data_IF_846066619145
#
_entry.id   IF_846066619145
#
_cell.length_a   1.000
_cell.length_b   1.000
_cell.length_c   1.000
_cell.angle_alpha   90.00
_cell.angle_beta   90.00
_cell.angle_gamma   90.00
#
_symmetry.space_group_name_H-M   'P 1'
#
loop_
_entity.id
_entity.type
_entity.pdbx_description
1 polymer ?
#
# COMPACT_ATOMS: atom_id res chain seq x y z
N UNK A 1 25.02 -11.36 69.36
CA UNK A 1 23.72 -11.64 69.36
C UNK A 1 23.09 -10.92 68.13
N UNK A 2 23.55 -12.78 67.20
CA UNK A 2 22.66 -13.11 65.90
C UNK A 2 21.62 -13.01 65.87
N UNK A 3 21.26 -12.54 64.48
CA UNK A 3 19.73 -12.14 64.21
C UNK A 3 19.67 -13.15 62.80
N UNK A 4 19.04 -14.45 63.11
CA UNK A 4 19.10 -15.10 61.57
C UNK A 4 17.50 -14.50 61.29
N UNK A 5 17.25 -14.38 60.15
CA UNK A 5 16.41 -13.87 59.03
C UNK A 5 15.69 -15.08 58.48
N UNK A 6 14.87 -15.68 58.78
CA UNK A 6 14.29 -16.60 57.74
C UNK A 6 13.59 -16.24 56.47
N UNK A 7 14.26 -16.74 55.05
CA UNK A 7 13.02 -17.16 54.02
C UNK A 7 12.18 -17.54 53.84
N UNK A 8 11.24 -17.52 53.73
CA UNK A 8 10.36 -18.93 53.11
C UNK A 8 9.96 -18.54 51.27
N UNK A 9 10.55 -19.98 51.11
CA UNK A 9 10.59 -20.07 49.56
C UNK A 9 9.25 -21.21 49.20
N UNK A 10 7.89 -20.38 48.81
CA UNK A 10 7.05 -20.68 48.09
C UNK A 10 7.03 -21.04 46.80
N UNK A 11 6.99 -22.75 46.72
CA UNK A 11 7.12 -23.15 45.02
C UNK A 11 5.84 -23.19 44.75
N UNK A 12 5.74 -22.14 43.60
CA UNK A 12 4.39 -22.08 42.62
C UNK A 12 4.70 -23.10 41.66
N UNK A 13 3.42 -24.59 41.94
CA UNK A 13 3.53 -25.65 41.00
C UNK A 13 2.52 -24.73 40.07
N UNK A 14 2.87 -24.39 38.44
CA UNK A 14 1.55 -24.39 37.83
C UNK A 14 1.48 -25.48 37.03
N UNK A 15 -0.27 -25.61 37.61
CA UNK A 15 -1.12 -26.86 36.68
C UNK A 15 -0.71 -26.48 35.19
N UNK A 16 -0.15 -27.34 34.39
CA UNK A 16 -0.33 -27.51 32.87
C UNK A 16 -1.43 -28.05 32.79
N UNK A 17 -2.58 -27.38 32.28
CA UNK A 17 -3.98 -27.72 31.49
C UNK A 17 -3.53 -28.43 30.30
N UNK A 18 -4.51 -29.97 30.43
CA UNK A 18 -3.79 -30.91 29.31
C UNK A 18 -4.21 -30.50 27.70
N UNK A 19 -3.58 -30.60 27.24
CA UNK A 19 -3.43 -30.28 25.66
C UNK A 19 -4.76 -31.00 24.99
N UNK A 20 -5.77 -29.77 24.99
CA UNK A 20 -6.70 -30.92 23.99
C UNK A 20 -6.67 -30.77 22.67
N UNK A 21 -6.45 -31.58 22.01
CA UNK A 21 -6.36 -32.17 20.42
C UNK A 21 -7.63 -31.17 19.79
N UNK A 22 -6.82 -30.53 18.94
CA UNK A 22 -7.31 -29.68 17.93
C UNK A 22 -8.57 -30.57 17.08
N UNK A 23 -9.70 -30.58 17.16
CA UNK A 23 -10.30 -31.30 16.25
C UNK A 23 -9.68 -30.90 15.05
N UNK A 24 -9.65 -32.06 14.02
CA UNK A 24 -8.99 -32.11 12.52
C UNK A 24 -10.23 -31.04 11.85
N UNK A 25 -10.29 -30.01 11.37
CA UNK A 25 -11.37 -29.09 10.62
C UNK A 25 -11.81 -30.15 9.34
N UNK A 26 -12.96 -30.44 10.07
CA UNK A 26 -13.77 -31.40 8.83
C UNK A 26 -14.22 -30.55 7.30
N UNK A 27 -13.54 -30.81 6.27
CA UNK A 27 -13.54 -30.26 5.23
C UNK A 27 -15.30 -30.24 5.16
N UNK A 28 -15.57 -28.75 4.59
CA UNK A 28 -16.76 -28.22 4.68
C UNK A 28 -17.73 -29.05 3.32
N UNK A 29 -18.71 -29.71 3.43
CA UNK A 29 -19.79 -30.39 2.47
C UNK A 29 -19.80 -29.63 1.03
N UNK A 30 -19.47 -30.24 -0.19
CA UNK A 30 -19.88 -29.89 -1.14
C UNK A 30 -21.55 -29.44 -1.23
N UNK A 31 -22.01 -28.68 -2.30
CA UNK A 31 -23.32 -28.86 -2.56
C UNK A 31 -24.21 -29.94 -2.63
N UNK A 32 -23.99 -30.55 -3.25
CA UNK A 32 -24.09 -32.15 -3.35
C UNK A 32 -24.19 -32.74 -2.39
N UNK A 33 -23.28 -32.46 -1.37
CA UNK A 33 -23.74 -33.50 0.09
C UNK A 33 -24.38 -32.77 0.93
N UNK A 34 -24.59 -31.70 0.84
CA UNK A 34 -25.89 -30.50 1.45
C UNK A 34 -27.36 -30.97 0.59
N UNK A 35 -27.14 -30.92 -0.26
CA UNK A 35 -28.67 -31.10 -1.24
C UNK A 35 -29.08 -32.99 -0.39
N UNK A 36 -28.14 -34.13 -0.79
CA UNK A 36 -28.52 -35.27 0.09
C UNK A 36 -28.90 -35.42 1.67
N UNK A 37 -28.12 -34.56 2.75
CA UNK A 37 -28.59 -34.21 3.50
C UNK A 37 -30.07 -33.94 3.82
N UNK A 38 -30.00 -32.20 2.84
CA UNK A 38 -31.39 -31.65 3.17
C UNK A 38 -32.67 -32.79 2.45
N UNK A 39 -32.39 -33.66 1.54
CA UNK A 39 -33.53 -34.70 1.15
C UNK A 39 -33.77 -35.63 2.23
N UNK A 40 -33.26 -35.73 2.96
CA UNK A 40 -33.30 -36.58 4.76
C UNK A 40 -34.33 -36.02 5.68
N UNK A 41 -34.34 -34.83 5.40
CA UNK A 41 -34.98 -33.96 6.92
C UNK A 41 -36.45 -33.75 6.21
N UNK A 42 -37.49 -33.15 7.56
CA UNK A 42 -38.61 -33.29 7.20
C UNK A 42 -39.10 -31.96 6.35
N UNK A 43 -39.79 -31.52 5.91
CA UNK A 43 -40.82 -30.19 5.14
C UNK A 43 -39.79 -29.05 5.87
N UNK A 44 -40.15 -29.11 7.77
CA UNK A 44 -40.05 -28.22 8.07
C UNK A 44 -38.84 -28.46 9.28
N UNK A 45 -37.76 -27.44 9.22
CA UNK A 45 -35.95 -27.59 9.77
C UNK A 45 -36.29 -26.55 10.92
N UNK A 46 -35.31 -27.05 11.79
CA UNK A 46 -34.81 -26.25 12.56
C UNK A 46 -33.57 -25.85 12.44
N UNK A 47 -33.11 -24.57 13.16
CA UNK A 47 -31.59 -24.11 12.81
C UNK A 47 -30.52 -25.13 13.25
N UNK A 48 -30.85 -25.98 14.38
CA UNK A 48 -29.84 -27.10 14.47
C UNK A 48 -29.95 -28.39 13.58
N UNK A 49 -30.67 -28.73 12.89
CA UNK A 49 -30.79 -29.82 11.55
C UNK A 49 -30.11 -28.91 10.31
N UNK A 50 -30.55 -27.90 10.33
CA UNK A 50 -30.15 -26.92 9.42
C UNK A 50 -28.36 -26.45 9.30
N UNK A 51 -28.01 -26.56 10.65
CA UNK A 51 -26.53 -26.13 10.89
C UNK A 51 -25.53 -27.36 10.49
N UNK A 52 -26.59 -28.63 10.97
CA UNK A 52 -26.02 -30.40 10.84
C UNK A 52 -25.74 -30.33 9.25
N UNK A 53 -26.92 -30.28 8.74
CA UNK A 53 -26.86 -30.74 7.62
C UNK A 53 -25.53 -29.89 6.44
N UNK A 54 -25.78 -28.79 6.79
CA UNK A 54 -24.80 -28.33 6.18
C UNK A 54 -22.90 -27.45 7.18
N UNK A 55 -22.78 -28.95 7.43
CA UNK A 55 -21.59 -29.01 8.26
C UNK A 55 -21.25 -27.85 9.49
N UNK A 56 -21.99 -27.26 9.98
CA UNK A 56 -21.64 -26.20 10.64
C UNK A 56 -22.57 -26.35 12.21
N UNK A 57 -21.99 -25.79 13.34
CA UNK A 57 -22.29 -25.49 14.31
C UNK A 57 -23.27 -24.93 14.99
N UNK A 58 -23.52 -23.60 14.09
CA UNK A 58 -24.75 -22.70 14.11
C UNK A 58 -25.19 -21.73 12.95
N UNK A 59 -26.27 -21.54 12.43
CA UNK A 59 -26.98 -20.76 11.91
C UNK A 59 -27.47 -19.22 12.00
N UNK A 60 -27.12 -19.08 13.12
CA UNK A 60 -27.29 -17.45 13.85
C UNK A 60 -27.15 -16.27 12.96
N UNK A 61 -25.77 -16.63 12.43
CA UNK A 61 -25.47 -15.57 11.77
C UNK A 61 -26.15 -15.20 10.36
N UNK A 62 -26.44 -16.40 9.49
CA UNK A 62 -27.12 -16.55 8.67
C UNK A 62 -28.57 -15.82 8.70
N UNK A 63 -29.30 -15.81 9.84
CA UNK A 63 -30.35 -15.48 10.84
C UNK A 63 -29.79 -13.57 10.38
N UNK A 64 -29.42 -13.74 11.35
CA UNK A 64 -28.87 -11.63 11.88
C UNK A 64 -28.45 -11.43 10.63
N UNK A 65 -27.48 -11.51 9.43
CA UNK A 65 -26.83 -11.11 8.34
C UNK A 65 -27.39 -10.99 7.41
N UNK A 66 -28.52 -12.15 7.02
CA UNK A 66 -29.43 -12.29 5.95
C UNK A 66 -30.55 -11.50 5.43
N UNK A 67 -31.20 -10.43 5.58
CA UNK A 67 -32.58 -10.28 5.20
C UNK A 67 -33.22 -10.76 4.79
N UNK A 68 -32.98 -11.68 3.32
CA UNK A 68 -33.72 -12.83 2.46
C UNK A 68 -33.55 -13.93 2.88
N UNK A 69 -32.95 -14.05 4.08
CA UNK A 69 -33.08 -15.48 5.12
C UNK A 69 -34.64 -15.79 5.22
N UNK A 70 -34.49 -17.91 4.42
CA UNK A 70 -36.02 -17.99 4.95
C UNK A 70 -36.75 -17.75 5.84
N UNK A 71 -38.05 -17.13 6.25
CA UNK A 71 -38.71 -16.91 7.30
C UNK A 71 -39.02 -18.28 8.11
N UNK A 72 -39.40 -18.09 9.79
CA UNK A 72 -40.08 -18.90 10.32
C UNK A 72 -41.32 -19.44 9.43
N UNK A 73 -41.49 -20.21 9.51
CA UNK A 73 -43.00 -21.01 9.27
C UNK A 73 -44.14 -21.31 10.08
N UNK A 74 -43.39 -22.03 11.23
CA UNK A 74 -43.64 -22.26 12.64
C UNK A 74 -42.83 -22.22 13.97
N UNK A 75 -43.35 -21.57 15.08
CA UNK A 75 -42.67 -22.12 16.35
C UNK A 75 -43.25 -22.92 17.36
N UNK A 76 -42.10 -23.73 17.94
CA UNK A 76 -43.06 -24.24 19.10
C UNK A 76 -42.05 -24.22 20.60
N UNK A 77 -42.48 -23.72 21.34
CA UNK A 77 -41.37 -23.43 22.11
C UNK A 77 -40.30 -22.57 21.98
N UNK A 78 -38.92 -22.68 22.32
CA UNK A 78 -37.71 -22.27 21.78
C UNK A 78 -37.25 -22.51 20.28
N UNK A 79 -37.77 -23.60 19.88
CA UNK A 79 -37.69 -24.36 18.42
C UNK A 79 -38.58 -23.34 17.27
N UNK A 80 -37.43 -22.87 16.22
CA UNK A 80 -38.04 -22.21 15.13
C UNK A 80 -38.16 -22.78 14.09
N UNK A 81 -39.10 -23.23 13.49
CA UNK A 81 -39.18 -24.22 12.11
C UNK A 81 -38.65 -23.36 11.26
N UNK A 82 -38.27 -23.53 9.65
CA UNK A 82 -38.24 -23.27 8.40
C UNK A 82 -38.48 -23.64 7.17
N UNK A 83 -39.15 -23.55 5.87
CA UNK A 83 -39.56 -24.44 5.35
C UNK A 83 -38.10 -24.64 4.68
N UNK A 84 -37.84 -26.13 4.51
CA UNK A 84 -36.62 -26.65 3.77
C UNK A 84 -36.21 -26.29 2.86
N UNK A 85 -37.08 -26.41 1.84
CA UNK A 85 -36.45 -26.40 0.39
C UNK A 85 -36.16 -24.90 0.03
N UNK A 86 -36.73 -24.03 0.77
CA UNK A 86 -36.58 -22.56 1.16
C UNK A 86 -35.35 -22.32 1.53
N UNK A 87 -35.02 -22.85 2.43
CA UNK A 87 -33.55 -22.79 3.05
C UNK A 87 -32.40 -23.24 2.16
N UNK A 88 -32.63 -24.61 1.52
CA UNK A 88 -31.83 -25.52 0.85
C UNK A 88 -31.60 -24.10 -0.82
N UNK A 89 -32.87 -23.70 -1.54
CA UNK A 89 -32.78 -22.83 -2.22
C UNK A 89 -32.00 -21.48 -2.44
N UNK A 90 -32.48 -21.23 -1.08
CA UNK A 90 -31.39 -20.35 -0.32
C UNK A 90 -29.83 -20.02 0.15
N UNK A 91 -29.10 -21.52 0.08
CA UNK A 91 -28.21 -21.77 0.66
C UNK A 91 -27.70 -21.77 -0.70
N UNK A 92 -28.33 -22.98 -1.63
CA UNK A 92 -27.29 -22.85 -2.99
C UNK A 92 -27.56 -21.99 -3.60
N UNK A 93 -27.97 -20.76 -3.70
CA UNK A 93 -28.13 -19.48 -4.32
C UNK A 93 -27.13 -18.16 -3.31
N UNK A 94 -26.59 -18.79 -2.35
CA UNK A 94 -25.55 -17.85 -1.99
C UNK A 94 -23.81 -18.07 -2.15
N UNK A 95 -22.96 -17.11 -1.71
CA UNK A 95 -21.58 -17.63 -2.22
C UNK A 95 -20.86 -18.37 -1.27
N UNK A 96 -21.79 -18.83 -0.16
CA UNK A 96 -21.34 -19.25 0.79
C UNK A 96 -21.27 -20.70 0.91
N UNK A 97 -22.21 -21.45 -0.36
CA UNK A 97 -22.47 -22.71 -0.73
C UNK A 97 -21.29 -23.06 -2.07
N UNK A 98 -21.26 -22.32 -2.75
CA UNK A 98 -20.12 -22.53 -3.21
C UNK A 98 -18.81 -23.05 -2.88
N UNK A 99 -18.30 -24.64 -3.85
CA UNK A 99 -17.72 -25.24 -2.96
C UNK A 99 -16.11 -24.56 -3.34
N UNK A 100 -15.91 -23.35 -3.74
CA UNK A 100 -14.63 -23.04 -4.16
C UNK A 100 -14.26 -21.83 -3.20
N UNK A 101 -14.51 -21.75 -2.19
CA UNK A 101 -14.62 -20.90 -0.84
C UNK A 101 -13.70 -21.01 -0.37
N UNK A 102 -12.48 -19.85 -0.78
CA UNK A 102 -11.04 -20.32 0.01
C UNK A 102 -11.19 -19.96 1.63
N UNK A 103 -11.11 -21.09 2.12
CA UNK A 103 -11.02 -20.62 4.09
C UNK A 103 -9.67 -19.63 3.91
N UNK A 104 -9.21 -18.89 5.16
CA UNK A 104 -8.13 -18.15 5.24
C UNK A 104 -7.10 -18.62 4.80
N UNK A 105 -6.97 -20.09 4.41
CA UNK A 105 -5.14 -20.42 4.14
C UNK A 105 -5.40 -20.67 3.13
N UNK A 106 -6.26 -20.58 1.57
CA UNK A 106 -5.64 -19.55 -0.12
C UNK A 106 -5.69 -18.34 -0.32
N UNK A 107 -5.76 -17.82 1.03
CA UNK A 107 -5.84 -16.23 0.74
C UNK A 107 -4.47 -15.86 -0.07
N UNK A 108 -3.32 -16.63 -0.10
CA UNK A 108 -1.85 -15.99 -0.66
C UNK A 108 -2.11 -16.22 -1.70
N UNK A 109 -3.01 -17.51 -2.51
CA UNK A 109 -2.85 -17.34 -3.83
C UNK A 109 -3.78 -16.56 -4.35
N UNK A 110 -5.22 -16.08 -4.24
CA UNK A 110 -5.87 -15.33 -4.30
C UNK A 110 -5.33 -13.99 -4.22
N UNK A 111 -4.53 -13.68 -3.40
CA UNK A 111 -3.40 -12.20 -3.48
C UNK A 111 -2.51 -12.22 -4.50
N UNK A 112 -1.79 -13.46 -4.98
CA UNK A 112 -0.44 -13.01 -5.75
C UNK A 112 -1.40 -12.98 -6.98
N UNK A 113 -2.48 -13.44 -7.24
CA UNK A 113 -3.09 -13.46 -8.70
C UNK A 113 -4.01 -12.26 -8.95
N UNK A 114 -4.57 -11.86 -7.91
CA UNK A 114 -5.27 -10.95 -7.72
C UNK A 114 -4.49 -9.58 -8.51
N UNK A 115 -5.59 -8.76 -9.48
CA UNK A 115 -5.07 -7.31 -9.97
C UNK A 115 -6.18 -6.36 -10.02
N UNK A 116 -6.40 -5.58 -8.76
CA UNK A 116 -8.17 -5.04 -9.14
C UNK A 116 -7.36 -3.79 -9.31
N UNK A 117 -7.99 -3.30 -10.53
CA UNK A 117 -7.86 -1.87 -11.23
C UNK A 117 -8.02 -0.51 -9.83
N UNK A 118 -8.42 -0.74 -8.88
CA UNK A 118 -8.31 0.12 -7.98
C UNK A 118 -7.41 -0.06 -6.94
N UNK A 119 -6.61 0.84 -6.15
CA UNK A 119 -5.50 0.95 -5.27
C UNK A 119 -5.99 0.93 -4.23
N UNK A 120 -7.08 1.51 -3.57
CA UNK A 120 -7.39 1.26 -2.23
C UNK A 120 -9.14 0.46 -2.62
N UNK A 121 -9.02 -0.51 -1.92
CA UNK A 121 -10.21 -1.17 -1.69
C UNK A 121 -11.00 -0.89 -0.21
N UNK A 122 -12.02 -1.13 -0.64
CA UNK A 122 -12.80 -1.57 0.63
C UNK A 122 -13.45 -2.84 1.06
N UNK A 123 -13.45 -3.17 2.64
CA UNK A 123 -13.77 -4.43 3.21
C UNK A 123 -13.78 -5.32 2.52
N UNK A 124 -15.13 -4.82 1.94
CA UNK A 124 -15.97 -5.84 0.55
C UNK A 124 -15.53 -6.22 -0.41
N UNK A 125 -14.53 -5.04 -1.19
CA UNK A 125 -13.98 -5.44 -2.57
C UNK A 125 -12.71 -6.19 -2.35
N UNK A 126 -11.88 -6.12 -0.70
CA UNK A 126 -10.63 -7.04 -0.34
C UNK A 126 -11.62 -8.40 -0.39
N UNK A 127 -12.43 -8.48 0.25
CA UNK A 127 -13.36 -10.07 0.48
C UNK A 127 -13.53 -10.56 -1.10
N UNK A 128 -13.94 -9.76 -1.73
CA UNK A 128 -14.38 -10.44 -3.27
C UNK A 128 -12.65 -10.44 -4.17
N UNK A 129 -12.35 -9.62 -4.17
CA UNK A 129 -10.70 -9.85 -4.74
C UNK A 129 -9.88 -11.19 -3.97
N UNK A 130 -10.50 -11.29 -2.75
CA UNK A 130 -9.41 -12.69 -2.29
C UNK A 130 -10.23 -14.11 -1.91
N UNK A 131 -11.62 -13.79 -2.58
CA UNK A 131 -12.59 -14.99 -2.40
C UNK A 131 -12.80 -15.14 -0.83
N UNK A 132 -13.04 -14.10 -0.06
CA UNK A 132 -13.12 -14.30 1.70
C UNK A 132 -14.17 -13.25 2.03
N UNK A 133 -14.83 -13.88 2.64
CA UNK A 133 -16.12 -13.05 3.16
C UNK A 133 -15.79 -11.27 3.68
N UNK A 134 -16.11 -10.20 3.41
CA UNK A 134 -16.30 -9.15 4.32
C UNK A 134 -15.57 -8.99 5.98
N UNK A 135 -16.33 -10.01 6.22
CA UNK A 135 -16.38 -10.25 7.65
C UNK A 135 -15.25 -10.64 8.28
N UNK A 136 -14.59 -11.57 7.11
CA UNK A 136 -12.91 -12.07 7.57
C UNK A 136 -12.11 -11.29 7.76
N UNK A 137 -12.01 -10.04 6.34
CA UNK A 137 -11.20 -8.73 6.24
C UNK A 137 -11.56 -8.32 7.70
N UNK A 138 -12.45 -7.99 8.30
CA UNK A 138 -12.32 -7.27 10.00
C UNK A 138 -12.17 -8.00 10.64
N UNK A 139 -11.77 -9.24 10.59
CA UNK A 139 -11.49 -9.95 11.68
C UNK A 139 -9.95 -9.87 11.49
N UNK A 140 -9.24 -9.82 10.52
CA UNK A 140 -7.78 -9.50 10.33
C UNK A 140 -7.12 -8.23 11.32
N UNK A 141 -8.32 -6.67 10.95
CA UNK A 141 -8.35 -5.86 11.84
C UNK A 141 -7.98 -6.11 13.26
N UNK A 142 -9.24 -6.42 13.18
CA UNK A 142 -9.38 -7.00 14.85
C UNK A 142 -8.23 -7.91 15.89
N UNK A 143 -8.07 -8.80 15.14
CA UNK A 143 -6.98 -9.89 16.06
C UNK A 143 -5.11 -9.05 15.36
N UNK A 144 -5.12 -8.19 14.51
CA UNK A 144 -3.77 -7.68 14.17
C UNK A 144 -4.32 -6.29 14.61
N UNK A 145 -4.98 -5.55 15.16
CA UNK A 145 -4.88 -3.98 15.36
C UNK A 145 -3.37 -3.37 15.33
N UNK A 146 -3.74 -1.89 15.99
CA UNK A 146 -2.59 -1.14 15.57
C UNK A 146 -1.31 -2.01 16.72
N UNK A 147 -1.94 -2.20 17.83
CA UNK A 147 -1.09 -2.59 19.06
C UNK A 147 -0.75 -4.21 18.68
N UNK A 148 -0.77 -4.83 17.55
CA UNK A 148 -0.26 -5.84 17.30
C UNK A 148 1.58 -5.77 16.60
N UNK A 149 2.12 -6.40 16.94
CA UNK A 149 3.70 -6.86 16.29
C UNK A 149 3.63 -6.21 14.90
N UNK A 150 2.78 -7.56 14.29
CA UNK A 150 2.31 -7.56 12.77
C UNK A 150 0.66 -7.02 12.38
N UNK A 151 0.60 -5.43 12.37
CA UNK A 151 -0.77 -4.64 12.38
C UNK A 151 -1.22 -5.29 10.85
N UNK A 152 -2.59 -5.29 10.61
CA UNK A 152 -3.24 -5.27 9.14
C UNK A 152 -3.17 -3.77 8.82
N UNK A 153 -3.22 -3.48 7.68
CA UNK A 153 -3.31 -2.48 7.18
C UNK A 153 -4.61 -1.78 7.50
N UNK A 154 -3.67 0.04 8.11
CA UNK A 154 -4.69 0.65 8.85
C UNK A 154 -5.79 1.46 7.09
N UNK A 155 -7.23 1.59 7.56
CA UNK A 155 -7.53 2.27 6.41
C UNK A 155 -7.51 3.86 6.28
N UNK A 156 -7.61 4.14 5.07
CA UNK A 156 -7.56 5.38 4.90
C UNK A 156 -8.88 5.90 5.56
N UNK A 157 -9.13 7.78 5.29
CA UNK A 157 -10.33 8.34 6.02
C UNK A 157 -11.65 7.84 5.25
N UNK A 158 -11.48 7.54 3.78
CA UNK A 158 -12.61 6.48 3.59
C UNK A 158 -13.21 5.12 4.37
N UNK A 159 -12.12 4.96 4.89
CA UNK A 159 -12.70 3.27 5.90
C UNK A 159 -11.61 2.06 4.21
N UNK A 160 -11.62 2.71 3.10
CA UNK A 160 -10.59 1.94 2.02
C UNK A 160 -9.69 1.55 2.49
N UNK A 161 -8.23 0.40 1.94
CA UNK A 161 -7.03 0.05 2.38
C UNK A 161 -6.20 -0.24 1.20
N UNK A 162 -5.20 0.41 1.56
CA UNK A 162 -4.19 0.23 0.31
C UNK A 162 -4.02 -1.52 0.05
N UNK A 163 -4.72 -1.69 -1.34
CA UNK A 163 -4.76 -3.05 -1.91
C UNK A 163 -3.14 -3.97 -1.66
N UNK A 164 -2.43 -3.23 -2.15
CA UNK A 164 -0.77 -3.08 -2.05
C UNK A 164 -0.06 -3.38 -0.73
N UNK A 165 -0.56 -2.99 0.17
CA UNK A 165 -0.10 -3.18 2.23
C UNK A 165 -0.56 -4.21 2.18
N UNK A 166 -2.03 -4.21 2.01
CA UNK A 166 -2.88 -5.78 1.79
C UNK A 166 -2.35 -6.96 1.65
N UNK A 167 -1.71 -6.78 0.49
CA UNK A 167 -1.37 -7.71 -0.28
C UNK A 167 0.04 -7.92 0.06
N UNK A 168 1.25 -7.62 0.48
CA UNK A 168 2.09 -7.68 1.12
C UNK A 168 2.39 -8.21 2.33
N UNK A 169 1.11 -8.04 3.73
CA UNK A 169 0.61 -7.98 4.74
C UNK A 169 0.37 -9.65 4.52
N UNK A 170 -0.17 -10.14 3.56
CA UNK A 170 -1.08 -11.29 3.00
C UNK A 170 0.25 -12.52 3.17
N UNK A 171 1.05 -12.01 2.16
CA UNK A 171 2.05 -12.48 1.39
C UNK A 171 3.48 -12.99 2.47
N UNK A 172 3.64 -11.85 3.13
CA UNK A 172 4.74 -12.20 4.02
C UNK A 172 4.84 -13.31 5.40
N UNK A 173 3.24 -13.95 5.65
CA UNK A 173 3.10 -14.82 6.27
C UNK A 173 3.43 -16.05 6.06
N UNK A 174 3.20 -16.22 4.01
CA UNK A 174 3.76 -17.42 3.55
C UNK A 174 4.91 -17.81 2.72
N UNK A 175 5.64 -16.44 2.76
CA UNK A 175 6.88 -16.73 2.05
C UNK A 175 7.96 -15.62 3.36
N UNK A 176 8.05 -16.15 4.16
CA UNK A 176 9.02 -15.70 5.20
C UNK A 176 10.20 -15.47 4.65
N UNK A 177 10.79 -14.06 5.35
CA UNK A 177 12.52 -13.97 4.92
C UNK A 177 13.42 -14.83 5.57
N UNK A 178 14.18 -15.18 4.61
CA UNK A 178 15.13 -16.38 4.78
C UNK A 178 15.81 -16.65 6.18
N UNK A 179 16.13 -17.86 7.00
CA UNK A 179 16.45 -17.53 8.50
C UNK A 179 17.76 -17.18 8.68
N UNK A 180 18.76 -16.76 9.16
CA UNK A 180 20.02 -16.42 9.43
C UNK A 180 20.54 -17.96 9.58
N UNK A 181 21.68 -17.72 9.04
CA UNK A 181 23.01 -19.32 9.20
C UNK A 181 23.51 -19.86 10.52
N UNK A 182 23.84 -20.48 10.80
CA UNK A 182 24.45 -20.83 12.15
C UNK A 182 25.50 -19.47 12.72
N UNK A 183 25.61 -18.67 11.77
CA UNK A 183 26.37 -17.64 12.44
C UNK A 183 25.63 -16.43 12.87
N UNK A 184 24.48 -16.58 12.80
CA UNK A 184 23.32 -15.21 12.48
C UNK A 184 23.17 -14.17 11.12
N UNK A 185 23.98 -14.89 10.82
CA UNK A 185 23.81 -13.81 9.15
C UNK A 185 22.66 -14.42 8.25
N UNK A 186 22.61 -13.43 7.96
CA UNK A 186 21.59 -14.26 6.48
C UNK A 186 22.26 -14.58 5.14
N UNK A 187 21.99 -15.30 4.45
CA UNK A 187 22.85 -15.02 2.91
C UNK A 187 21.95 -14.14 2.39
N UNK A 188 22.96 -12.92 1.66
CA UNK A 188 22.48 -11.83 1.17
C UNK A 188 22.04 -12.18 -0.40
N UNK A 189 22.44 -13.32 -1.20
CA UNK A 189 22.00 -13.51 -2.65
C UNK A 189 20.57 -14.48 -2.29
N UNK A 190 20.12 -15.25 -0.96
CA UNK A 190 18.93 -15.52 -1.21
C UNK A 190 18.26 -14.73 -0.48
N UNK A 191 18.39 -13.86 0.03
CA UNK A 191 17.31 -12.50 0.73
C UNK A 191 17.20 -11.91 -0.76
N UNK A 192 18.46 -11.41 -1.99
CA UNK A 192 17.88 -10.71 -2.94
C UNK A 192 17.05 -11.16 -3.68
N UNK A 193 16.70 -13.00 -3.75
CA UNK A 193 15.95 -13.74 -4.48
C UNK A 193 14.98 -13.32 -4.08
N UNK A 194 14.70 -13.46 -2.94
CA UNK A 194 13.17 -13.15 -2.21
C UNK A 194 12.79 -11.86 -2.32
N UNK A 195 13.15 -10.99 -1.80
CA UNK A 195 12.76 -9.37 -2.41
C UNK A 195 12.42 -9.33 -4.11
N UNK A 196 13.31 -10.00 -4.78
CA UNK A 196 12.54 -9.79 -6.48
C UNK A 196 11.76 -10.63 -6.63
N UNK A 197 11.07 -11.82 -5.49
CA UNK A 197 10.50 -13.16 -6.38
C UNK A 197 9.22 -12.68 -6.67
N UNK A 198 8.73 -11.98 -6.19
CA UNK A 198 7.18 -11.25 -6.90
C UNK A 198 7.74 -9.92 -7.62
N UNK A 199 8.77 -9.84 -7.94
CA UNK A 199 9.09 -8.02 -9.02
C UNK A 199 8.64 -8.41 -10.33
N UNK A 200 7.55 -7.77 -10.99
CA UNK A 200 7.28 -7.40 -12.65
C UNK A 200 7.96 -6.59 -12.48
N UNK A 201 8.95 -6.63 -13.91
CA UNK A 201 9.69 -5.44 -14.43
C UNK A 201 9.14 -4.36 -15.43
N UNK A 202 8.92 -3.22 -15.26
CA UNK A 202 8.36 -2.27 -15.91
C UNK A 202 8.18 -2.64 -17.44
N UNK A 203 9.24 -3.19 -17.84
CA UNK A 203 8.84 -3.32 -19.29
C UNK A 203 7.75 -4.85 -19.71
N UNK A 204 7.57 -5.88 -18.73
CA UNK A 204 6.73 -6.62 -18.53
C UNK A 204 5.26 -5.93 -18.71
N UNK A 205 5.08 -4.95 -18.30
CA UNK A 205 3.69 -4.36 -18.14
C UNK A 205 3.21 -4.03 -19.69
N UNK A 206 2.29 -4.32 -19.80
CA UNK A 206 2.00 -4.07 -21.46
C UNK A 206 0.33 -2.90 -21.06
N UNK A 207 0.32 -2.16 -21.53
CA UNK A 207 -0.61 -0.97 -21.37
C UNK A 207 -1.47 -0.16 -19.79
N UNK A 208 -1.38 0.87 -20.04
CA UNK A 208 -1.23 1.59 -18.88
C UNK A 208 -0.59 1.67 -17.60
N UNK A 209 0.75 1.67 -17.10
CA UNK A 209 1.09 1.73 -15.65
C UNK A 209 0.16 2.05 -14.64
N UNK A 210 -0.57 1.28 -13.58
CA UNK A 210 -1.31 1.63 -12.31
C UNK A 210 0.00 1.60 -11.77
N UNK A 211 -0.01 3.01 -11.57
CA UNK A 211 1.43 3.72 -10.52
C UNK A 211 0.43 3.65 -8.57
N UNK A 212 0.66 2.81 -7.98
CA UNK A 212 -0.16 2.79 -6.66
C UNK A 212 0.43 4.08 -5.79
N UNK A 213 -0.23 4.93 -4.78
CA UNK A 213 -0.17 5.91 -3.79
C UNK A 213 0.94 6.39 -3.73
N UNK A 214 2.43 5.29 -3.86
CA UNK A 214 3.68 5.96 -3.36
C UNK A 214 4.22 6.36 -4.74
N UNK A 215 3.27 6.13 -6.09
CA UNK A 215 3.75 6.19 -7.64
C UNK A 215 4.93 5.33 -8.08
N UNK A 216 4.54 3.86 -7.50
CA UNK A 216 5.02 2.65 -7.78
C UNK A 216 4.10 1.41 -8.25
N UNK A 217 4.86 0.84 -8.87
CA UNK A 217 3.78 -0.29 -9.75
C UNK A 217 3.85 -1.05 -8.09
N UNK A 218 2.67 -2.27 -8.51
CA UNK A 218 2.02 -3.45 -7.60
C UNK A 218 3.74 -4.56 -6.72
N UNK A 219 4.45 -4.45 -8.15
CA UNK A 219 5.41 -5.43 -8.17
C UNK A 219 6.17 -4.58 -7.75
N UNK A 220 6.77 -3.17 -7.62
CA UNK A 220 7.79 -2.57 -7.00
C UNK A 220 7.61 -2.18 -5.61
N UNK A 221 6.63 -1.96 -5.40
CA UNK A 221 5.79 -1.98 -4.29
C UNK A 221 6.20 -3.16 -2.84
N UNK A 222 6.19 -4.34 -3.37
CA UNK A 222 5.86 -5.76 -2.70
C UNK A 222 7.40 -6.00 -2.37
N UNK A 223 8.17 -5.71 -3.75
CA UNK A 223 10.01 -5.51 -2.98
C UNK A 223 9.81 -4.83 -2.05
N UNK A 224 9.65 -3.73 -2.29
CA UNK A 224 9.64 -2.29 -1.25
C UNK A 224 9.06 -2.60 0.36
N UNK A 225 7.88 -3.18 0.25
CA UNK A 225 7.24 -3.71 1.51
C UNK A 225 8.43 -4.70 2.16
N UNK A 226 9.31 -5.92 1.02
CA UNK A 226 9.90 -7.01 2.10
C UNK A 226 10.94 -6.66 2.71
N UNK A 227 11.71 -5.28 1.62
CA UNK A 227 12.86 -4.96 1.90
C UNK A 227 12.48 -3.99 3.69
N UNK A 228 11.02 -3.48 3.70
CA UNK A 228 11.18 -2.96 4.90
C UNK A 228 11.13 -4.16 5.87
N UNK A 229 10.51 -4.89 5.52
CA UNK A 229 10.55 -6.64 6.81
C UNK A 229 11.76 -6.83 6.91
N UNK A 230 13.27 -6.82 5.76
CA UNK A 230 14.21 -7.44 5.58
C UNK A 230 14.88 -6.39 6.66
N UNK A 231 14.65 -4.78 6.61
CA UNK A 231 15.30 -3.88 7.65
C UNK A 231 14.73 -4.17 9.05
N UNK A 232 13.84 -4.49 9.16
CA UNK A 232 13.14 -4.08 10.53
C UNK A 232 13.65 -5.89 10.95
N UNK A 233 14.40 -6.65 10.52
CA UNK A 233 15.05 -7.85 11.51
C UNK A 233 16.65 -7.58 11.30
N UNK A 234 16.82 -6.41 11.11
CA UNK A 234 18.45 -5.80 11.16
C UNK A 234 19.38 -6.35 9.92
N UNK A 235 18.28 -6.72 8.63
CA UNK A 235 19.03 -6.56 6.88
C UNK A 235 19.42 -5.01 7.04
N UNK A 236 20.68 -5.08 6.54
CA UNK A 236 21.02 -4.13 5.74
C UNK A 236 20.72 -4.23 4.43
N UNK A 237 19.58 -3.14 3.41
CA UNK A 237 19.32 -2.80 2.34
C UNK A 237 19.97 -1.76 1.50
N UNK A 238 21.08 -2.24 0.80
CA UNK A 238 21.70 -0.91 -0.56
C UNK A 238 20.51 -0.49 -1.20
N UNK A 239 20.39 0.79 -0.62
CA UNK A 239 19.54 1.80 -1.59
C UNK A 239 19.52 1.61 -2.79
N UNK A 240 21.24 1.73 -3.47
CA UNK A 240 21.23 1.90 -4.56
C UNK A 240 21.28 0.69 -5.15
N UNK A 241 21.55 -0.56 -4.82
CA UNK A 241 21.17 -1.35 -5.53
C UNK A 241 19.37 -1.85 -5.67
N UNK A 242 18.70 -1.14 -4.68
CA UNK A 242 16.97 -1.48 -4.76
C UNK A 242 16.65 -0.55 -5.90
N UNK A 243 17.07 0.77 -5.87
CA UNK A 243 16.75 1.76 -7.03
C UNK A 243 17.12 1.29 -8.29
N UNK A 244 17.83 0.53 -8.29
CA UNK A 244 18.20 0.04 -9.79
C UNK A 244 17.44 -1.24 -9.64
N UNK A 245 17.28 -2.20 -9.17
CA UNK A 245 16.35 -3.38 -9.66
C UNK A 245 14.50 -2.71 -9.35
N UNK A 246 14.55 -1.59 -9.06
CA UNK A 246 12.75 -1.47 -9.22
C UNK A 246 13.53 -0.43 -10.21
N UNK A 247 14.20 -0.01 -10.92
CA UNK A 247 14.03 1.18 -12.07
C UNK A 247 13.64 2.89 -11.12
N UNK A 248 14.34 2.88 -10.52
CA UNK A 248 14.08 4.24 -9.91
C UNK A 248 14.81 5.17 -10.01
N UNK A 249 14.41 6.12 -9.97
CA UNK A 249 15.96 7.80 -10.78
C UNK A 249 16.92 7.88 -9.67
N UNK A 250 17.10 7.26 -8.15
CA UNK A 250 18.07 6.99 -7.86
C UNK A 250 17.91 6.58 -6.55
N UNK A 251 18.85 5.97 -5.70
CA UNK A 251 19.19 5.99 -4.04
C UNK A 251 18.16 6.46 -3.00
N UNK A 252 17.97 7.99 -3.72
CA UNK A 252 17.26 8.76 -2.53
C UNK A 252 15.88 7.94 -2.76
N UNK A 253 14.96 7.88 -3.92
CA UNK A 253 13.91 7.39 -3.80
C UNK A 253 13.48 6.38 -2.92
N UNK A 254 14.66 5.55 -3.67
CA UNK A 254 14.51 4.10 -2.67
C UNK A 254 14.35 4.17 -1.08
N UNK A 255 15.67 4.89 -0.64
CA UNK A 255 15.05 5.51 0.71
C UNK A 255 13.69 6.01 1.03
N UNK A 256 13.63 7.19 0.54
CA UNK A 256 11.85 7.46 0.50
C UNK A 256 11.00 6.24 0.65
N UNK A 257 10.77 5.48 -0.24
CA UNK A 257 10.00 4.44 -0.14
C UNK A 257 10.38 3.57 0.83
N UNK A 258 11.64 3.17 1.29
CA UNK A 258 11.96 2.12 2.71
C UNK A 258 11.14 2.83 3.97
N UNK A 259 11.06 4.33 4.12
CA UNK A 259 10.73 4.68 5.40
C UNK A 259 9.34 5.40 4.77
N UNK A 260 8.95 4.88 4.10
CA UNK A 260 7.21 5.01 4.02
C UNK A 260 6.57 6.12 3.26
N UNK A 261 7.42 6.90 2.56
CA UNK A 261 6.92 7.89 2.12
C UNK A 261 6.78 7.64 0.78
N UNK A 262 5.82 8.62 0.12
CA UNK A 262 5.22 8.11 -1.13
C UNK A 262 6.52 9.03 -2.19
N UNK A 263 6.23 8.69 -3.52
CA UNK A 263 7.09 9.35 -4.69
C UNK A 263 5.89 10.02 -5.56
N UNK A 264 4.87 10.01 -5.30
CA UNK A 264 4.06 11.39 -5.30
C UNK A 264 4.49 12.65 -5.13
N UNK A 265 4.09 13.43 -6.11
CA UNK A 265 3.92 14.47 -5.77
C UNK A 265 2.77 15.04 -4.25
N UNK A 266 3.39 15.26 -3.36
CA UNK A 266 2.76 15.61 -2.00
C UNK A 266 1.85 16.94 -2.17
N UNK A 267 0.74 17.16 -1.72
CA UNK A 267 0.22 18.65 -1.83
C UNK A 267 1.25 19.70 -1.44
N UNK A 268 2.16 19.03 -0.38
CA UNK A 268 2.85 20.18 0.46
C UNK A 268 4.46 20.41 -0.61
N UNK A 269 4.43 19.18 -1.36
CA UNK A 269 5.64 19.79 -2.27
C UNK A 269 5.53 20.31 -3.45
N UNK A 270 3.89 20.87 -4.18
CA UNK A 270 3.46 21.28 -4.75
C UNK A 270 3.55 23.03 -4.26
N UNK A 271 4.48 23.78 -5.23
CA UNK A 271 4.49 25.25 -4.85
C UNK A 271 4.34 26.35 -6.21
N UNK A 272 4.01 27.20 -5.77
CA UNK A 272 3.95 28.42 -6.61
C UNK A 272 5.13 28.82 -7.08
N UNK A 273 5.37 29.72 -8.42
CA UNK A 273 6.33 29.80 -9.29
C UNK A 273 7.76 30.71 -8.40
N UNK A 274 7.29 31.48 -7.18
CA UNK A 274 7.59 32.39 -6.09
C UNK A 274 8.66 31.09 -5.25
N UNK A 275 7.83 30.39 -4.79
CA UNK A 275 8.45 29.47 -3.58
C UNK A 275 9.45 28.01 -4.26
N UNK A 276 8.64 27.48 -5.48
CA UNK A 276 9.47 27.12 -6.50
C UNK A 276 10.88 27.06 -6.93
N UNK A 277 11.49 28.93 -7.31
CA UNK A 277 12.44 29.58 -7.40
C UNK A 277 13.27 29.35 -6.29
N UNK A 278 12.76 29.41 -5.17
CA UNK A 278 13.82 29.36 -4.02
C UNK A 278 13.70 28.35 -3.60
N UNK A 279 13.17 26.93 -3.44
CA UNK A 279 13.09 26.29 -3.42
C UNK A 279 14.77 25.08 -4.31
N UNK A 280 14.73 26.01 -5.56
CA UNK A 280 15.87 25.37 -6.48
C UNK A 280 17.11 26.40 -6.54
N UNK A 281 17.44 27.30 -5.92
CA UNK A 281 17.70 28.09 -5.81
C UNK A 281 18.14 29.15 -7.43
N UNK A 282 17.13 29.74 -7.87
CA UNK A 282 17.03 29.83 -9.13
C UNK A 282 16.18 31.19 -9.03
N UNK A 283 15.51 31.94 -10.19
CA UNK A 283 15.23 32.86 -10.58
C UNK A 283 14.04 32.63 -10.87
N UNK A 284 12.99 33.43 -10.31
CA UNK A 284 11.47 33.79 -11.03
C UNK A 284 11.33 33.13 -12.37
N UNK A 285 12.38 34.37 -13.04
CA UNK A 285 12.55 34.79 -14.16
C UNK A 285 12.84 33.48 -15.45
N UNK A 286 13.31 32.59 -14.27
CA UNK A 286 14.30 31.03 -15.01
C UNK A 286 13.24 30.12 -15.35
N UNK A 287 12.30 29.96 -13.99
CA UNK A 287 11.22 29.31 -13.83
C UNK A 287 10.43 29.44 -14.76
N UNK A 288 9.93 30.81 -15.02
CA UNK A 288 8.70 31.09 -16.24
C UNK A 288 8.74 31.43 -17.43
N UNK A 289 10.63 31.53 -17.90
CA UNK A 289 11.22 31.48 -18.94
C UNK A 289 10.78 29.60 -19.55
N UNK A 290 11.10 28.60 -18.73
CA UNK A 290 10.91 27.33 -19.10
C UNK A 290 9.82 26.96 -18.96
N UNK A 291 8.94 27.75 -18.20
CA UNK A 291 7.07 26.90 -18.78
C UNK A 291 6.88 27.60 -20.32
N UNK A 292 7.36 29.22 -20.62
CA UNK A 292 7.14 29.44 -21.78
C UNK A 292 7.66 28.61 -23.14
N UNK A 293 8.88 28.45 -22.76
CA UNK A 293 9.73 27.77 -24.08
C UNK A 293 9.88 26.31 -24.14
N UNK A 294 9.33 25.76 -23.23
CA UNK A 294 9.35 24.03 -22.79
C UNK A 294 7.86 23.61 -22.75
N UNK A 295 7.15 24.04 -23.53
CA UNK A 295 5.61 23.43 -23.32
C UNK A 295 5.79 22.16 -24.30
N UNK A 296 4.30 21.24 -24.05
CA UNK A 296 4.68 19.93 -25.20
C UNK A 296 4.65 19.95 -26.67
N UNK A 297 3.93 21.14 -27.01
CA UNK A 297 4.05 21.55 -28.49
C UNK A 297 5.39 21.93 -28.80
N UNK A 298 6.46 22.37 -28.45
CA UNK A 298 7.97 23.00 -28.19
C UNK A 298 9.15 21.76 -27.87
N UNK A 299 9.12 20.77 -27.00
CA UNK A 299 10.00 20.43 -26.11
C UNK A 299 9.57 18.74 -26.68
N UNK A 300 10.44 17.73 -26.90
CA UNK A 300 10.27 16.21 -26.37
C UNK A 300 10.19 16.10 -25.43
N UNK A 301 11.03 16.87 -24.38
CA UNK A 301 11.24 16.92 -23.10
C UNK A 301 10.11 18.40 -22.04
N UNK A 302 8.79 18.26 -22.07
CA UNK A 302 8.84 19.63 -22.02
C UNK A 302 8.40 19.69 -19.96
N UNK A 303 8.38 20.94 -19.86
CA UNK A 303 8.47 21.21 -18.32
C UNK A 303 7.58 20.72 -17.67
N UNK A 304 7.33 20.85 -16.31
CA UNK A 304 6.63 19.59 -15.17
C UNK A 304 5.18 20.91 -15.60
N UNK A 305 3.85 20.41 -15.97
CA UNK A 305 2.57 20.55 -15.81
C UNK A 305 2.55 21.37 -14.48
N UNK A 306 1.27 22.09 -14.58
CA UNK A 306 0.91 22.65 -13.22
C UNK A 306 -0.15 22.17 -13.07
N UNK A 307 -0.72 21.92 -11.54
CA UNK A 307 -2.28 21.41 -11.06
C UNK A 307 -3.05 23.21 -11.55
N UNK A 308 -4.60 22.36 -10.94
CA UNK A 308 -5.63 23.71 -11.30
C UNK A 308 -5.66 24.87 -10.71
N UNK A 309 -4.34 24.94 -9.47
CA UNK A 309 -3.88 26.16 -8.66
C UNK A 309 -2.72 26.66 -9.51
N UNK A 310 -2.01 26.00 -10.91
CA UNK A 310 -1.34 26.34 -11.49
C UNK A 310 0.56 26.01 -10.38
N UNK A 311 0.47 25.74 -9.22
CA UNK A 311 1.17 25.22 -8.39
C UNK A 311 2.00 23.87 -9.35
N UNK A 312 3.40 23.78 -9.13
CA UNK A 312 4.41 22.62 -9.56
C UNK A 312 4.56 21.47 -8.59
N UNK A 313 4.92 20.52 -8.81
CA UNK A 313 5.56 19.60 -8.09
C UNK A 313 7.25 19.91 -8.04
N UNK A 314 8.00 20.11 -6.70
CA UNK A 314 9.19 20.61 -7.07
C UNK A 314 10.36 19.79 -6.92
N UNK A 315 10.33 18.68 -6.69
CA UNK A 315 10.96 17.37 -7.33
C UNK A 315 10.84 17.08 -8.92
N UNK A 316 9.84 17.13 -9.36
CA UNK A 316 9.53 16.81 -10.58
C UNK A 316 10.15 18.15 -11.61
N UNK A 317 10.33 19.41 -11.09
CA UNK A 317 11.06 20.43 -11.65
C UNK A 317 12.44 20.15 -11.15
N UNK A 318 12.69 19.95 -10.03
CA UNK A 318 14.64 19.44 -9.59
C UNK A 318 14.52 18.05 -10.69
N UNK A 319 14.17 16.92 -10.97
CA UNK A 319 14.65 16.18 -11.51
C UNK A 319 14.75 16.56 -13.12
N UNK A 320 13.38 17.27 -13.28
CA UNK A 320 13.41 17.97 -14.90
C UNK A 320 14.86 19.32 -15.01
N UNK A 321 15.07 19.67 -14.47
CA UNK A 321 16.53 20.26 -14.09
C UNK A 321 18.00 19.85 -14.29
N UNK A 322 17.73 18.47 -13.55
CA UNK A 322 19.20 17.75 -13.39
C UNK A 322 19.02 16.88 -14.99
N UNK A 323 17.70 16.51 -15.34
CA UNK A 323 17.98 15.86 -16.81
C UNK A 323 18.40 16.93 -17.96
N UNK A 324 18.14 18.39 -17.95
CA UNK A 324 17.80 19.20 -18.61
C UNK A 324 19.39 20.40 -18.60
N UNK A 325 20.17 19.54 -17.11
CA UNK A 325 21.65 20.17 -16.77
C UNK A 325 21.42 22.12 -16.72
N UNK A 326 20.76 22.11 -16.38
CA UNK A 326 20.08 23.49 -15.45
C UNK A 326 20.91 23.98 -14.70
N UNK A 327 21.92 24.09 -14.44
CA UNK A 327 23.00 24.29 -13.05
C UNK A 327 22.22 25.54 -12.26
N UNK A 328 22.65 25.42 -11.46
CA UNK A 328 22.18 26.91 -10.52
C UNK A 328 22.40 28.30 -10.72
N UNK A 329 21.57 28.78 -11.11
CA UNK A 329 21.80 30.24 -11.65
C UNK A 329 22.43 31.04 -11.40
N UNK A 330 23.90 30.93 -11.47
CA UNK A 330 25.08 32.12 -11.22
C UNK A 330 24.53 33.13 -11.66
N UNK A 331 24.38 34.34 -11.09
CA UNK A 331 23.73 36.05 -11.27
C UNK A 331 25.26 35.90 -12.36
N UNK A 332 24.91 36.26 -13.61
CA UNK A 332 25.75 36.95 -14.30
C UNK A 332 26.69 38.43 -13.75
N UNK A 333 27.64 37.65 -13.31
CA UNK A 333 28.47 38.40 -12.29
C UNK A 333 28.46 40.31 -13.19
N UNK A 334 27.75 41.42 -12.06
CA UNK A 334 27.22 42.26 -12.56
C UNK A 334 28.59 43.12 -13.26
N UNK A 335 28.28 43.87 -14.34
CA UNK A 335 29.25 44.02 -15.37
C UNK A 335 30.34 44.86 -14.93
N UNK A 336 31.62 44.40 -15.41
CA UNK A 336 32.99 44.74 -14.72
C UNK A 336 32.60 45.98 -14.25
N UNK A 337 33.02 46.65 -12.95
CA UNK A 337 32.82 48.10 -13.02
C UNK A 337 32.93 48.94 -13.73
N UNK A 338 34.00 48.75 -14.82
CA UNK A 338 34.71 49.55 -15.96
C UNK A 338 33.84 49.48 -17.03
N UNK A 339 32.89 48.57 -17.39
CA UNK A 339 32.05 48.78 -18.32
C UNK A 339 30.90 50.08 -17.85
N UNK A 340 30.35 49.91 -16.80
CA UNK A 340 29.49 50.91 -16.45
C UNK A 340 30.21 52.23 -16.78
N UNK A 341 31.67 52.76 -16.01
CA UNK A 341 32.71 53.74 -16.06
C UNK A 341 32.73 54.23 -17.44
N UNK A 342 32.96 53.13 -18.17
CA UNK A 342 33.21 53.67 -19.65
C UNK A 342 31.99 53.95 -20.53
N UNK A 343 30.72 53.51 -20.14
CA UNK A 343 29.21 53.74 -20.36
C UNK A 343 29.13 55.45 -19.96
N UNK A 344 29.10 55.88 -18.59
CA UNK A 344 29.25 57.05 -18.06
C UNK A 344 30.47 57.83 -18.87
N UNK A 345 31.40 57.99 -19.23
CA UNK A 345 32.49 58.67 -19.44
C UNK A 345 31.98 58.80 -20.81
N UNK A 346 31.60 58.07 -22.14
CA UNK A 346 30.85 58.33 -23.11
C UNK A 346 29.74 59.26 -23.30
N UNK A 347 29.08 58.98 -21.98
CA UNK A 347 27.84 60.06 -22.22
C UNK A 347 28.54 61.15 -21.44
N UNK A 348 29.45 61.60 -20.57
CA UNK A 348 29.69 62.93 -20.45
C UNK A 348 30.56 63.85 -21.77
N UNK A 349 31.20 62.84 -22.04
CA UNK A 349 31.83 63.11 -23.29
C UNK A 349 30.85 63.86 -24.56
N UNK A 350 30.00 62.67 -24.94
CA UNK A 350 29.02 63.27 -25.88
C UNK A 350 27.90 64.00 -25.36
N UNK A 351 27.32 64.93 -23.99
CA UNK A 351 27.17 66.02 -23.21
C UNK A 351 28.38 67.19 -23.39
N UNK A 352 29.30 67.08 -23.14
CA UNK A 352 30.29 68.14 -23.38
C UNK A 352 30.65 68.64 -24.62
N UNK A 353 30.08 67.38 -25.98
CA UNK A 353 30.68 68.24 -27.34
C UNK A 353 29.18 68.75 -27.95
N UNK A 354 28.25 68.06 -27.05
CA UNK A 354 27.17 68.91 -27.13
C UNK A 354 26.87 70.44 -27.00
N UNK A 355 27.16 70.58 -25.42
CA UNK A 355 27.43 72.15 -25.23
C UNK A 355 28.48 72.73 -26.19
N UNK A 356 29.63 72.27 -26.27
CA UNK A 356 30.59 73.27 -27.15
C UNK A 356 30.14 73.60 -28.76
N UNK A 357 29.31 72.58 -29.13
CA UNK A 357 28.20 72.66 -30.62
C UNK A 357 27.16 74.06 -30.70
N UNK A 358 26.64 74.06 -29.43
CA UNK A 358 25.53 75.15 -28.64
C UNK A 358 26.45 76.44 -28.67
N UNK A 359 27.43 76.70 -28.22
CA UNK A 359 28.29 77.98 -28.24
C UNK A 359 28.81 78.67 -29.28
N UNK A 360 29.16 77.93 -30.13
CA UNK A 360 30.09 77.95 -31.72
C UNK A 360 28.53 78.54 -32.92
#
# INVERSE_FOLDING_TARGET
MDTLIGGDTAVSIRTTTPYRPRSVPMAHPSVEQVEEAFAKLPPEVTGVQIAAATGRTTITNWVVNYDDFPPVVRSEGRAEYRNRDKVLEWYVSKPLSQGNRRGPRDVTAAALAARPSELFLTAAAIGNTLGITRRAVYKYNDHYGADSADPFPAPNADGRRSWSAVRAWLLRHKDPLPQPGPEGQRDWPLVQAWLLRHHTPKSQIKDGVVLDELGVTWGQRDVIERARLARAADETIDAAWLARELELEGPEQAERLLDGESLRPSAESRMDIPALASALDTTVATVKRFISTRTPDTSDDPFPAADDLGNRDVHEVEAWFRRNQVGPYRPKAPAPRRAQERRAALREAAQREAERAGQA
#
